data_IF_458882817236
#
_entry.id   IF_458882817236
#
_cell.length_a   1.000
_cell.length_b   1.000
_cell.length_c   1.000
_cell.angle_alpha   90.00
_cell.angle_beta   90.00
_cell.angle_gamma   90.00
#
_symmetry.space_group_name_H-M   'P 1'
#
loop_
_entity.id
_entity.type
_entity.pdbx_description
1 polymer ?
#
# COMPACT_ATOMS: atom_id res chain seq x y z
N UNK A 1 -13.62 23.88 13.74
CA UNK A 1 -14.65 23.01 13.05
C UNK A 1 -14.35 21.79 14.21
N UNK A 2 -15.09 21.16 15.02
CA UNK A 2 -15.20 19.99 15.17
C UNK A 2 -14.40 18.60 14.16
N UNK A 3 -13.39 17.93 14.71
CA UNK A 3 -12.65 17.14 13.91
C UNK A 3 -13.74 15.68 13.82
N UNK A 4 -14.31 15.33 12.52
CA UNK A 4 -15.20 14.30 12.23
C UNK A 4 -14.53 12.50 13.06
N UNK A 5 -15.51 11.72 13.26
CA UNK A 5 -14.81 10.39 13.60
C UNK A 5 -15.80 9.57 12.92
N UNK A 6 -15.02 8.38 13.03
CA UNK A 6 -16.10 7.13 12.05
C UNK A 6 -17.03 7.21 12.94
N UNK A 7 -18.24 6.50 11.98
CA UNK A 7 -19.16 6.25 12.20
C UNK A 7 -19.29 5.24 13.01
N UNK A 8 -18.88 3.96 12.50
CA UNK A 8 -18.19 2.24 12.83
C UNK A 8 -17.00 2.31 13.00
N UNK A 9 -16.68 1.34 13.90
CA UNK A 9 -15.52 0.17 14.10
C UNK A 9 -15.45 -0.60 12.96
N UNK A 10 -16.13 -0.94 12.38
CA UNK A 10 -16.00 -1.92 10.82
C UNK A 10 -15.50 -0.76 10.01
N UNK A 11 -16.59 0.59 9.72
CA UNK A 11 -15.66 1.72 8.48
C UNK A 11 -13.66 1.64 9.34
N UNK A 12 -13.58 2.19 10.23
CA UNK A 12 -12.76 2.32 10.38
C UNK A 12 -11.73 1.37 10.03
N UNK A 13 -11.96 0.05 10.12
CA UNK A 13 -11.00 -1.14 9.90
C UNK A 13 -10.85 -1.25 8.85
N UNK A 14 -12.02 -1.37 8.15
CA UNK A 14 -11.99 -1.15 6.17
C UNK A 14 -11.84 0.00 5.71
N UNK A 15 -11.36 1.11 6.69
CA UNK A 15 -10.44 2.22 5.70
C UNK A 15 -8.96 2.19 5.83
N UNK A 16 -9.03 1.67 7.52
CA UNK A 16 -6.89 1.05 7.42
C UNK A 16 -6.96 0.60 6.90
N UNK A 17 -7.51 -0.65 6.62
CA UNK A 17 -7.06 -2.02 6.05
C UNK A 17 -7.12 -1.67 4.08
N UNK A 18 -7.90 -1.20 3.81
CA UNK A 18 -7.78 -0.03 2.70
C UNK A 18 -6.65 0.62 2.32
N UNK A 19 -6.59 1.00 3.32
CA UNK A 19 -4.77 2.30 2.94
C UNK A 19 -4.08 1.23 3.00
N UNK A 20 -3.93 0.24 3.70
CA UNK A 20 -2.55 -1.02 3.57
C UNK A 20 -2.66 -2.04 2.23
N UNK A 21 -3.85 -2.28 2.10
CA UNK A 21 -4.41 -3.31 0.98
C UNK A 21 -4.25 -2.37 0.24
N UNK A 22 -3.18 -2.83 -1.06
CA UNK A 22 -3.03 -2.05 -2.49
C UNK A 22 -2.38 -2.75 -3.45
N UNK A 23 -1.45 -1.79 -4.21
CA UNK A 23 -1.07 -2.43 -4.99
C UNK A 23 0.30 -3.41 -4.89
N UNK A 24 0.67 -3.06 -3.28
CA UNK A 24 1.47 -3.89 -2.69
C UNK A 24 1.26 -5.30 -2.15
N UNK A 25 0.19 -5.86 -2.39
CA UNK A 25 -0.32 -7.16 -1.87
C UNK A 25 -0.84 -7.48 -3.29
N UNK A 26 -1.15 -7.07 -4.18
CA UNK A 26 -1.86 -8.06 -5.33
C UNK A 26 -0.75 -7.71 -6.52
N UNK A 27 0.14 -6.88 -6.19
CA UNK A 27 0.85 -6.96 -7.41
C UNK A 27 2.67 -7.30 -6.80
N UNK A 28 3.34 -6.18 -5.93
CA UNK A 28 4.12 -6.68 -5.79
C UNK A 28 4.41 -8.24 -4.65
N UNK A 29 3.29 -8.24 -4.15
CA UNK A 29 3.80 -9.61 -3.19
C UNK A 29 3.96 -11.10 -3.73
N UNK A 30 2.72 -11.12 -4.65
CA UNK A 30 2.98 -12.47 -5.68
C UNK A 30 4.14 -12.44 -6.26
N UNK A 31 5.07 -11.14 -6.98
CA UNK A 31 6.20 -11.68 -7.60
C UNK A 31 7.22 -11.51 -6.80
N UNK A 32 7.33 -11.09 -5.83
CA UNK A 32 8.05 -11.58 -4.67
C UNK A 32 8.45 -12.88 -4.50
N UNK A 33 7.12 -13.55 -3.78
CA UNK A 33 6.93 -14.51 -3.71
C UNK A 33 7.80 -15.94 -4.86
N UNK A 34 7.41 -14.99 -6.14
CA UNK A 34 7.74 -16.14 -7.30
C UNK A 34 9.04 -16.28 -7.23
N UNK A 35 9.96 -15.15 -7.38
CA UNK A 35 11.67 -15.18 -7.27
C UNK A 35 12.22 -15.28 -5.87
N UNK A 36 11.35 -15.51 -4.59
CA UNK A 36 11.93 -15.47 -3.80
C UNK A 36 11.70 -17.26 -2.81
N UNK A 37 11.39 -18.06 -3.75
CA UNK A 37 11.02 -19.00 -2.96
C UNK A 37 9.94 -19.90 -2.37
N UNK A 38 9.33 -18.88 -2.52
CA UNK A 38 7.30 -19.39 -2.00
C UNK A 38 6.91 -19.65 -1.20
N UNK A 39 6.82 -20.70 -0.76
CA UNK A 39 6.24 -20.46 0.99
C UNK A 39 7.17 -19.79 2.02
N UNK A 40 8.38 -20.38 1.79
CA UNK A 40 9.38 -19.81 3.09
C UNK A 40 9.09 -18.55 3.18
N UNK A 41 9.43 -17.78 1.60
CA UNK A 41 9.26 -16.56 1.82
C UNK A 41 8.10 -15.65 2.77
N UNK A 42 6.75 -16.49 2.32
CA UNK A 42 5.45 -15.90 2.81
C UNK A 42 5.69 -16.05 4.53
N UNK A 43 6.37 -17.27 5.36
CA UNK A 43 6.40 -17.21 6.53
C UNK A 43 7.60 -16.38 7.29
N UNK A 44 8.58 -16.41 6.09
CA UNK A 44 9.38 -15.07 6.98
C UNK A 44 8.52 -13.68 6.73
N UNK A 45 7.78 -13.07 5.20
CA UNK A 45 7.29 -12.22 5.31
C UNK A 45 6.06 -11.93 6.71
N UNK A 46 5.37 -13.23 6.87
CA UNK A 46 4.12 -12.88 8.24
C UNK A 46 4.60 -12.73 9.70
N UNK A 47 5.87 -12.99 9.77
CA UNK A 47 7.20 -13.27 11.00
C UNK A 47 7.54 -11.34 11.17
N UNK A 48 7.72 -10.76 9.74
CA UNK A 48 8.20 -9.63 10.08
C UNK A 48 7.21 -8.41 10.34
N UNK A 49 6.23 -8.93 9.36
CA UNK A 49 5.00 -8.06 9.59
C UNK A 49 4.11 -8.12 10.69
N UNK A 50 4.84 -8.91 11.36
CA UNK A 50 4.32 -8.66 13.49
C UNK A 50 5.16 -8.55 14.40
N UNK A 51 6.33 -8.47 14.13
CA UNK A 51 7.56 -8.70 14.60
C UNK A 51 8.27 -6.62 14.18
N UNK A 52 7.79 -6.47 12.94
CA UNK A 52 8.13 -4.97 12.67
C UNK A 52 6.90 -4.16 12.11
N UNK A 53 6.20 -4.97 11.49
CA UNK A 53 5.33 -3.90 11.21
C UNK A 53 3.90 -3.48 11.81
N UNK A 54 3.53 -4.02 12.73
CA UNK A 54 2.21 -4.18 13.56
C UNK A 54 2.66 -3.22 14.81
N UNK A 55 4.52 -3.55 15.57
CA UNK A 55 4.77 -2.09 16.33
C UNK A 55 4.68 -1.10 16.15
N UNK A 56 5.09 -0.78 14.48
CA UNK A 56 5.60 0.81 13.78
C UNK A 56 3.34 1.23 13.55
N UNK A 57 2.68 0.46 12.75
CA UNK A 57 1.38 0.46 12.99
C UNK A 57 0.43 1.17 13.89
N UNK A 58 0.80 0.28 14.97
CA UNK A 58 0.16 0.52 16.36
C UNK A 58 1.14 2.61 16.62
N UNK A 59 2.37 2.73 16.41
CA UNK A 59 3.05 3.95 16.89
C UNK A 59 2.42 4.95 16.07
N UNK A 60 2.48 4.92 14.92
CA UNK A 60 1.22 6.11 14.08
C UNK A 60 -0.11 6.09 14.45
N UNK A 61 -0.85 5.44 14.12
CA UNK A 61 -2.06 5.24 15.42
C UNK A 61 -2.23 5.98 16.40
N UNK A 62 -1.15 5.63 17.39
CA UNK A 62 -0.90 6.35 18.63
C UNK A 62 -1.22 7.85 18.53
N UNK A 63 0.23 8.12 17.85
CA UNK A 63 -0.01 9.45 17.40
C UNK A 63 -1.03 10.31 17.11
N UNK A 64 -1.66 9.66 16.14
CA UNK A 64 -2.85 10.21 15.59
C UNK A 64 -3.62 9.90 16.45
N UNK A 65 -3.94 9.39 17.26
CA UNK A 65 -5.15 9.22 18.28
C UNK A 65 -5.20 9.81 20.06
N UNK A 66 -3.76 9.98 20.17
CA UNK A 66 -3.38 10.83 21.12
C UNK A 66 -3.64 12.18 20.78
N UNK A 67 -2.84 12.89 19.68
CA UNK A 67 -3.64 14.36 19.29
C UNK A 67 -4.47 14.63 18.66
N UNK A 68 -5.64 13.98 17.92
CA UNK A 68 -6.98 14.40 16.96
C UNK A 68 -6.39 15.40 16.18
N UNK A 69 -5.54 15.07 15.43
CA UNK A 69 -4.67 15.93 14.32
C UNK A 69 -3.84 15.44 13.75
N UNK A 70 -3.47 16.28 12.30
CA UNK A 70 -2.70 15.91 11.12
C UNK A 70 -1.40 16.01 11.59
N UNK A 71 -0.35 15.09 11.32
CA UNK A 71 1.27 14.77 11.27
C UNK A 71 1.58 16.21 11.98
N UNK A 72 1.41 17.12 11.06
CA UNK A 72 2.53 18.44 11.62
C UNK A 72 1.73 19.03 13.40
N UNK A 73 0.93 19.21 13.14
CA UNK A 73 0.12 19.33 14.22
C UNK A 73 -0.09 18.17 15.62
N UNK A 74 0.18 16.86 14.89
CA UNK A 74 0.09 15.92 15.84
C UNK A 74 1.71 16.00 16.33
N UNK A 75 2.56 15.92 15.91
CA UNK A 75 3.76 16.39 16.51
C UNK A 75 3.98 17.67 17.31
N UNK A 76 3.34 18.61 17.20
CA UNK A 76 3.46 20.16 17.99
C UNK A 76 2.67 20.24 19.35
N UNK A 77 1.88 19.13 19.44
CA UNK A 77 0.98 18.69 19.75
C UNK A 77 1.59 17.83 21.27
N UNK A 78 2.22 17.01 20.74
CA UNK A 78 2.84 15.45 21.60
C UNK A 78 3.97 15.88 21.72
N UNK A 79 4.86 16.31 21.20
CA UNK A 79 6.03 16.72 21.79
C UNK A 79 6.92 17.48 22.82
N UNK A 80 7.72 17.35 23.58
CA UNK A 80 8.25 17.80 24.95
C UNK A 80 8.57 19.21 24.12
N UNK A 81 8.31 20.40 24.88
CA UNK A 81 8.79 21.62 24.66
C UNK A 81 10.20 21.71 24.56
N UNK A 82 10.79 22.45 23.49
CA UNK A 82 11.72 22.73 22.69
C UNK A 82 12.78 21.79 21.73
N UNK A 83 11.89 20.55 21.36
CA UNK A 83 12.18 19.50 20.24
C UNK A 83 11.40 20.28 19.21
N UNK A 84 12.04 19.38 18.48
CA UNK A 84 11.55 19.83 16.70
C UNK A 84 11.21 18.33 16.25
N UNK A 85 10.70 17.73 16.47
CA UNK A 85 10.04 16.63 16.00
C UNK A 85 8.85 16.88 14.70
N UNK A 86 7.97 18.04 14.98
CA UNK A 86 7.55 17.72 14.00
C UNK A 86 7.58 18.93 12.52
N UNK A 87 8.92 18.92 12.44
CA UNK A 87 9.81 19.14 11.54
C UNK A 87 9.54 18.03 10.35
N UNK A 88 9.33 16.22 11.11
CA UNK A 88 9.39 15.35 10.41
C UNK A 88 7.66 15.19 9.80
N UNK A 89 6.45 15.93 10.63
CA UNK A 89 5.52 15.50 9.69
C UNK A 89 5.25 16.74 8.41
N UNK A 90 6.34 17.36 7.79
CA UNK A 90 6.17 18.19 6.98
C UNK A 90 6.78 17.46 6.13
N UNK A 91 7.90 16.61 5.82
CA UNK A 91 8.57 15.21 5.44
C UNK A 91 7.50 14.60 4.89
N UNK A 92 6.72 14.23 6.39
CA UNK A 92 5.07 12.79 5.75
C UNK A 92 4.55 13.64 4.48
N UNK A 93 3.97 14.78 4.56
CA UNK A 93 3.22 15.45 3.69
C UNK A 93 4.05 15.32 2.23
N UNK A 94 5.43 15.72 2.07
CA UNK A 94 6.08 15.39 0.88
C UNK A 94 6.03 13.89 0.36
N UNK A 95 6.53 13.67 1.53
CA UNK A 95 6.45 11.53 1.01
C UNK A 95 4.92 11.56 0.02
N UNK A 96 3.97 11.79 1.15
CA UNK A 96 2.49 11.71 0.63
C UNK A 96 1.95 12.01 -0.91
N UNK A 97 2.44 13.40 -0.86
CA UNK A 97 2.65 14.06 -2.25
C UNK A 97 3.27 13.09 -2.96
N UNK A 98 4.45 12.32 -2.89
CA UNK A 98 5.76 11.94 -3.76
C UNK A 98 4.93 10.64 -4.05
N UNK A 99 4.31 9.62 -3.29
CA UNK A 99 3.74 8.34 -3.29
C UNK A 99 2.48 9.16 -4.29
N UNK A 100 1.82 9.57 -4.43
CA UNK A 100 0.33 9.90 -4.86
C UNK A 100 1.02 10.67 -6.26
N UNK A 101 2.24 10.99 -6.73
CA UNK A 101 2.24 11.37 -7.91
C UNK A 101 2.54 10.42 -9.12
N UNK A 102 3.76 9.06 -8.83
CA UNK A 102 3.65 7.73 -9.33
C UNK A 102 2.48 6.73 -8.77
N UNK A 103 1.50 6.62 -8.14
CA UNK A 103 0.86 5.83 -7.55
C UNK A 103 -0.85 5.75 -7.78
N UNK A 104 -1.12 7.34 -8.37
CA UNK A 104 -2.24 7.49 -9.14
C UNK A 104 -1.66 7.87 -10.70
N UNK A 105 -1.18 7.48 -11.04
CA UNK A 105 0.04 7.41 -12.68
C UNK A 105 -0.24 5.25 -12.62
N UNK A 106 -0.01 4.48 -11.59
CA UNK A 106 0.07 3.15 -11.93
C UNK A 106 -1.95 2.28 -11.35
N UNK A 107 -2.06 3.31 -10.75
CA UNK A 107 -3.82 3.27 -10.49
C UNK A 107 -4.18 3.34 -11.55
N UNK A 108 -3.97 4.04 -12.72
CA UNK A 108 -4.44 4.20 -13.66
C UNK A 108 -4.27 3.09 -14.92
N UNK A 109 -3.37 2.73 -15.19
CA UNK A 109 -2.86 1.95 -15.35
C UNK A 109 -3.77 0.51 -15.45
N UNK A 110 -4.00 0.74 -14.13
CA UNK A 110 -5.50 -0.94 -13.37
C UNK A 110 -6.53 -0.41 -14.18
N UNK A 111 -6.95 0.66 -14.46
CA UNK A 111 -8.05 0.84 -14.58
C UNK A 111 -8.13 1.32 -16.32
N UNK A 112 -6.97 1.17 -16.67
CA UNK A 112 -7.01 1.56 -18.40
C UNK A 112 -7.42 0.00 -19.14
N UNK A 113 -6.40 -1.29 -18.27
CA UNK A 113 -6.66 -2.33 -18.35
C UNK A 113 -7.89 -2.96 -18.14
N UNK A 114 -8.80 -2.61 -17.32
CA UNK A 114 -9.93 -2.75 -16.67
C UNK A 114 -11.11 -2.35 -18.56
N UNK A 115 -10.59 -1.45 -18.69
CA UNK A 115 -11.65 -0.57 -20.02
C UNK A 115 -11.57 -1.87 -21.30
N UNK A 116 -9.38 -2.03 -21.26
CA UNK A 116 -9.31 -3.18 -22.36
C UNK A 116 -9.80 -4.40 -22.34
N UNK A 117 -9.94 -4.88 -20.98
CA UNK A 117 -10.48 -6.26 -21.10
C UNK A 117 -12.26 -5.91 -21.17
N UNK A 118 -12.84 -4.95 -20.79
CA UNK A 118 -14.40 -4.89 -20.46
C UNK A 118 -14.68 -4.67 -22.05
N UNK A 119 -14.06 -4.09 -23.03
CA UNK A 119 -14.39 -3.82 -24.41
C UNK A 119 -13.94 -4.54 -25.33
N UNK A 120 -12.88 -5.87 -25.00
CA UNK A 120 -12.41 -6.83 -25.70
C UNK A 120 -11.04 -6.83 -26.74
N UNK A 121 -10.22 -5.99 -26.27
CA UNK A 121 -9.40 -5.19 -26.65
C UNK A 121 -8.39 -6.84 -26.85
N UNK A 122 -8.70 -7.49 -25.55
CA UNK A 122 -7.47 -8.65 -25.54
C UNK A 122 -8.17 -9.93 -26.50
N UNK A 123 -9.34 -9.59 -26.79
CA UNK A 123 -10.04 -10.76 -27.64
C UNK A 123 -9.91 -10.65 -28.85
N UNK A 124 -9.02 -9.74 -29.39
CA UNK A 124 -8.94 -9.38 -31.01
C UNK A 124 -7.23 -9.54 -31.41
N UNK A 125 -6.57 -9.64 -30.19
CA UNK A 125 -4.80 -10.14 -30.12
C UNK A 125 -4.62 -11.40 -30.08
N UNK A 126 -3.27 -11.47 -30.76
CA UNK A 126 -2.92 -12.93 -29.91
C UNK A 126 -1.57 -12.72 -28.66
N UNK A 127 -1.01 -13.40 -28.55
CA UNK A 127 -0.44 -13.36 -26.76
C UNK A 127 0.64 -13.08 -27.20
N UNK A 128 1.14 -13.06 -28.37
CA UNK A 128 2.59 -12.33 -28.79
C UNK A 128 2.69 -10.92 -28.40
N UNK A 129 1.43 -10.49 -28.97
CA UNK A 129 0.72 -9.20 -28.83
C UNK A 129 0.72 -8.07 -27.63
N UNK A 130 0.49 -8.79 -26.56
CA UNK A 130 0.33 -8.69 -25.10
C UNK A 130 1.24 -7.52 -24.71
N UNK A 131 2.13 -7.56 -24.54
CA UNK A 131 3.50 -6.75 -24.30
C UNK A 131 3.42 -5.46 -25.13
N UNK A 132 2.95 -5.47 -26.34
CA UNK A 132 2.82 -4.21 -26.98
C UNK A 132 1.59 -3.90 -26.65
N UNK A 133 1.23 -4.29 -25.97
CA UNK A 133 -0.31 -3.18 -25.48
C UNK A 133 -0.24 -2.61 -24.39
N UNK A 134 0.58 -3.14 -23.43
CA UNK A 134 1.37 -2.12 -22.44
C UNK A 134 1.82 -0.98 -23.15
N UNK A 135 3.09 -1.97 -23.60
CA UNK A 135 4.19 -1.02 -24.70
C UNK A 135 3.46 0.76 -25.06
N UNK A 136 2.42 0.20 -25.69
CA UNK A 136 1.61 1.06 -26.13
C UNK A 136 0.94 1.83 -25.56
N UNK A 137 0.25 1.55 -24.36
CA UNK A 137 0.10 2.24 -23.67
C UNK A 137 0.90 3.24 -22.64
N UNK A 138 1.93 2.64 -22.24
CA UNK A 138 2.95 3.86 -21.81
C UNK A 138 3.54 5.02 -22.31
N UNK A 139 3.69 4.46 -24.19
CA UNK A 139 3.70 5.67 -25.21
C UNK A 139 3.03 6.45 -25.35
N UNK A 140 1.51 6.23 -24.62
CA UNK A 140 0.50 6.59 -25.10
C UNK A 140 0.12 8.16 -23.94
N UNK A 141 0.86 9.47 -23.68
CA UNK A 141 0.36 10.31 -22.72
C UNK A 141 -0.91 10.90 -22.72
N UNK A 142 -1.66 10.80 -23.56
CA UNK A 142 -2.85 10.86 -23.52
C UNK A 142 -4.07 9.88 -22.50
N UNK A 143 -3.29 8.77 -22.89
CA UNK A 143 -4.37 7.73 -22.43
C UNK A 143 -3.77 7.49 -20.44
N UNK A 144 -2.55 7.70 -20.64
CA UNK A 144 -1.64 7.65 -19.37
C UNK A 144 -3.01 9.06 -18.37
N UNK A 145 -2.73 9.75 -19.10
CA UNK A 145 -3.16 11.59 -18.41
C UNK A 145 -4.79 11.17 -18.25
N UNK A 146 -5.52 10.68 -19.04
CA UNK A 146 -6.85 10.17 -18.71
C UNK A 146 -7.28 9.59 -17.85
N UNK A 147 -7.01 8.67 -17.56
CA UNK A 147 -6.45 7.15 -16.40
C UNK A 147 -6.25 7.96 -15.03
N UNK A 148 -5.21 8.37 -15.19
CA UNK A 148 -4.59 9.36 -13.82
C UNK A 148 -5.39 10.30 -13.42
N UNK A 149 -5.89 11.08 -14.13
CA UNK A 149 -6.93 12.11 -14.02
C UNK A 149 -8.18 11.54 -13.59
N UNK A 150 -8.81 10.42 -13.80
CA UNK A 150 -10.36 9.88 -13.57
C UNK A 150 -9.67 9.25 -12.25
N UNK A 151 -8.55 8.94 -12.04
CA UNK A 151 -7.93 7.91 -10.83
C UNK A 151 -8.38 9.43 -9.54
N UNK A 152 -7.39 10.28 -10.08
CA UNK A 152 -7.05 11.74 -8.79
C UNK A 152 -8.68 12.57 -8.81
N UNK A 153 -9.11 12.70 -9.99
CA UNK A 153 -10.45 13.27 -9.83
C UNK A 153 -11.65 12.85 -9.14
N UNK A 154 -11.96 11.33 -9.55
CA UNK A 154 -12.34 10.02 -8.33
C UNK A 154 -12.26 10.18 -7.29
N UNK A 155 -10.99 10.34 -6.47
CA UNK A 155 -10.33 10.46 -4.90
C UNK A 155 -10.78 11.59 -4.24
N UNK A 156 -11.06 12.29 -5.19
CA UNK A 156 -10.97 13.88 -4.21
C UNK A 156 -12.56 14.04 -4.12
N UNK A 157 -13.23 13.37 -5.23
CA UNK A 157 -14.61 14.20 -5.78
C UNK A 157 -14.97 13.03 -3.95
N UNK A 158 -14.64 11.68 -3.63
CA UNK A 158 -15.28 10.48 -3.12
C UNK A 158 -14.63 11.93 -1.47
N UNK A 159 -12.92 12.13 -1.08
CA UNK A 159 -12.84 12.76 -0.13
C UNK A 159 -13.54 14.25 0.48
N UNK A 160 -14.49 14.64 -1.58
CA UNK A 160 -15.02 16.45 -1.08
C UNK A 160 -16.53 15.62 0.25
N UNK A 161 -16.87 14.52 0.10
CA UNK A 161 -18.32 14.18 0.77
C UNK A 161 -18.01 14.12 2.30
N UNK A 162 -16.54 14.72 2.56
CA UNK A 162 -16.20 14.08 4.05
C UNK A 162 -16.01 12.98 4.80
N UNK A 163 -15.63 12.76 5.86
CA UNK A 163 -15.06 11.61 6.38
C UNK A 163 -16.53 10.11 6.50
N UNK A 164 -17.12 10.64 7.18
CA UNK A 164 -18.25 9.60 7.01
C UNK A 164 -19.05 8.97 5.51
N UNK A 165 -19.97 10.20 5.21
CA UNK A 165 -20.39 10.04 3.77
C UNK A 165 -19.69 9.91 2.89
N UNK A 166 -18.36 10.22 2.54
CA UNK A 166 -17.58 9.78 1.68
C UNK A 166 -16.32 8.82 2.07
N UNK A 167 -15.32 9.08 2.64
CA UNK A 167 -14.64 8.03 2.90
C UNK A 167 -14.88 6.87 3.35
N UNK A 168 -15.66 6.48 4.26
CA UNK A 168 -15.73 5.55 5.20
C UNK A 168 -17.04 5.00 4.65
N UNK A 169 -17.98 5.36 4.36
CA UNK A 169 -19.40 5.02 3.08
C UNK A 169 -18.70 4.31 1.73
N UNK A 170 -17.77 4.72 1.44
CA UNK A 170 -17.84 4.73 0.11
C UNK A 170 -16.50 3.40 -0.06
N UNK A 171 -15.52 3.67 1.05
CA UNK A 171 -14.02 2.40 1.06
C UNK A 171 -15.00 1.28 1.74
N UNK A 172 -15.84 1.45 2.47
CA UNK A 172 -16.35 0.56 3.21
C UNK A 172 -17.37 -0.71 1.66
N UNK A 173 -17.99 -0.10 1.03
CA UNK A 173 -18.59 -0.72 0.18
C UNK A 173 -17.67 -1.60 -0.90
N UNK A 174 -16.68 -0.26 -0.82
CA UNK A 174 -15.99 -1.22 -2.39
C UNK A 174 -14.26 -2.18 -1.53
N UNK A 175 -14.38 -2.23 -0.55
CA UNK A 175 -13.56 -3.16 0.56
C UNK A 175 -13.97 -4.61 0.47
N UNK A 176 -15.23 -4.11 0.81
CA UNK A 176 -16.07 -5.56 0.73
C UNK A 176 -16.79 -5.97 -0.59
N UNK A 177 -17.14 -5.11 -1.89
CA UNK A 177 -16.53 -5.96 -2.75
C UNK A 177 -15.13 -6.32 -3.50
N UNK A 178 -14.08 -6.29 -2.89
CA UNK A 178 -12.80 -6.23 -3.14
C UNK A 178 -12.27 -7.85 -2.60
N UNK A 179 -12.87 -7.64 -1.34
CA UNK A 179 -12.96 -9.05 -0.48
C UNK A 179 -13.86 -10.32 -0.96
N UNK A 180 -14.67 -10.16 -1.88
CA UNK A 180 -16.02 -10.93 -2.48
C UNK A 180 -15.41 -11.28 -3.50
N UNK A 181 -14.59 -10.09 -4.67
CA UNK A 181 -14.09 -10.66 -5.69
C UNK A 181 -12.53 -11.02 -5.50
N UNK A 182 -12.00 -11.31 -4.57
CA UNK A 182 -10.78 -11.78 -4.38
C UNK A 182 -11.11 -13.51 -3.97
N UNK A 183 -12.16 -13.37 -3.24
CA UNK A 183 -12.55 -14.96 -3.29
C UNK A 183 -13.02 -15.58 -4.14
N UNK A 184 -14.02 -15.29 -5.37
CA UNK A 184 -14.28 -15.38 -6.42
C UNK A 184 -13.37 -15.87 -7.53
N UNK A 185 -12.28 -14.92 -7.81
CA UNK A 185 -11.21 -15.40 -8.30
C UNK A 185 -10.04 -16.34 -7.95
N UNK A 186 -9.82 -16.45 -6.78
CA UNK A 186 -9.45 -17.20 -6.05
C UNK A 186 -9.60 -18.81 -6.28
N UNK A 187 -10.85 -19.14 -6.10
CA UNK A 187 -11.74 -20.36 -5.96
C UNK A 187 -11.53 -20.59 -7.62
N UNK A 188 -11.98 -20.05 -8.42
CA UNK A 188 -11.74 -19.76 -9.86
C UNK A 188 -10.33 -20.15 -10.18
N UNK A 189 -9.54 -19.58 -9.56
CA UNK A 189 -7.70 -20.66 -10.40
C UNK A 189 -7.37 -21.78 -9.78
N UNK A 190 -7.88 -21.86 -8.35
CA UNK A 190 -7.80 -23.38 -7.64
C UNK A 190 -8.67 -24.52 -8.61
N UNK A 191 -9.38 -24.19 -9.70
CA UNK A 191 -10.28 -24.99 -10.48
C UNK A 191 -9.86 -25.11 -11.24
N UNK A 192 -8.34 -24.43 -12.08
CA UNK A 192 -7.99 -24.72 -13.10
C UNK A 192 -7.40 -26.27 -13.54
N UNK A 193 -7.46 -26.50 -14.29
CA UNK A 193 -6.37 -27.10 -14.97
C UNK A 193 -4.93 -27.29 -14.48
N UNK A 194 -4.55 -27.98 -13.57
CA UNK A 194 -2.99 -28.16 -12.98
C UNK A 194 -2.60 -26.94 -11.63
N UNK A 195 -3.95 -26.33 -11.62
CA UNK A 195 -3.75 -25.48 -10.22
C UNK A 195 -3.04 -25.78 -9.47
N UNK A 196 -2.96 -26.92 -9.10
CA UNK A 196 -2.60 -27.93 -7.90
C UNK A 196 -1.04 -27.62 -7.33
N UNK A 197 -0.34 -27.89 -8.89
CA UNK A 197 1.16 -27.36 -8.43
C UNK A 197 1.57 -26.17 -8.76
N UNK A 198 0.77 -24.91 -8.78
CA UNK A 198 0.89 -23.51 -8.76
C UNK A 198 0.77 -23.64 -7.20
N UNK A 199 -0.59 -23.70 -6.61
CA UNK A 199 -1.34 -23.87 -5.14
C UNK A 199 0.58 -24.83 -4.46
N UNK A 200 0.92 -25.59 -4.99
CA UNK A 200 1.92 -26.63 -3.96
C UNK A 200 3.30 -25.43 -4.14
N UNK A 201 4.02 -24.81 -5.25
CA UNK A 201 4.81 -24.22 -5.51
C UNK A 201 4.46 -23.14 -4.41
N UNK A 202 3.54 -22.31 -4.11
CA UNK A 202 3.28 -21.18 -3.66
C UNK A 202 3.21 -21.20 -1.95
N UNK A 203 2.35 -22.28 -1.54
CA UNK A 203 2.02 -22.58 -0.20
C UNK A 203 3.14 -22.95 0.27
N UNK A 204 3.59 -23.92 -0.04
CA UNK A 204 4.72 -25.38 0.50
C UNK A 204 6.01 -24.93 0.53
N UNK A 205 6.51 -25.12 1.74
CA UNK A 205 8.30 -24.46 1.97
C UNK A 205 8.68 -25.44 1.19
N UNK A 206 9.88 -24.57 -0.04
CA UNK A 206 10.76 -25.65 -0.33
C UNK A 206 12.29 -24.92 -0.03
N UNK A 207 12.81 -25.63 1.05
CA UNK A 207 14.45 -25.26 1.62
C UNK A 207 15.38 -25.42 0.10
N UNK A 208 15.15 -26.54 -1.12
CA UNK A 208 16.34 -26.22 -1.80
C UNK A 208 16.38 -24.89 -2.68
N UNK A 209 15.01 -24.55 -3.15
CA UNK A 209 14.88 -23.22 -3.61
C UNK A 209 15.76 -22.24 -2.84
N UNK A 210 15.07 -21.86 -1.70
CA UNK A 210 15.91 -21.25 -1.05
C UNK A 210 17.24 -21.27 -0.58
N UNK A 211 17.40 -22.45 -0.70
CA UNK A 211 19.36 -22.58 -0.48
C UNK A 211 20.13 -21.79 -2.06
N UNK A 212 19.46 -21.74 -3.40
CA UNK A 212 19.56 -21.92 -4.88
C UNK A 212 19.82 -20.37 -4.63
N UNK A 213 18.67 -19.20 -3.87
CA UNK A 213 18.13 -18.31 -4.33
C UNK A 213 19.29 -17.39 -3.11
N UNK A 214 19.50 -18.24 -2.05
CA UNK A 214 20.55 -17.53 -0.78
C UNK A 214 19.18 -16.78 0.43
N UNK A 215 19.68 -18.14 1.56
CA UNK A 215 18.56 -17.63 2.92
C UNK A 215 18.45 -16.16 2.71
N UNK A 216 19.45 -15.65 3.24
CA UNK A 216 19.88 -14.17 3.70
C UNK A 216 19.10 -13.28 2.46
N UNK A 217 18.78 -13.49 1.35
CA UNK A 217 18.33 -12.32 0.21
C UNK A 217 16.81 -13.03 0.47
N UNK A 218 16.55 -14.29 0.84
CA UNK A 218 14.87 -14.50 1.03
C UNK A 218 14.37 -13.83 2.14
N UNK A 219 15.42 -13.70 3.44
CA UNK A 219 14.76 -12.36 4.57
C UNK A 219 14.93 -11.37 4.17
N UNK A 220 15.76 -10.50 3.74
CA UNK A 220 15.27 -9.30 3.58
C UNK A 220 14.57 -8.97 2.47
N UNK A 221 14.01 -9.74 1.97
CA UNK A 221 13.10 -9.50 0.91
C UNK A 221 11.80 -9.48 1.03
N UNK A 222 11.75 -10.75 1.96
CA UNK A 222 10.41 -10.81 2.91
C UNK A 222 10.23 -9.52 4.09
N UNK A 223 11.34 -8.78 4.82
CA UNK A 223 11.46 -8.24 5.33
C UNK A 223 11.31 -6.88 4.97
N UNK A 224 11.64 -6.33 3.88
CA UNK A 224 11.33 -5.13 3.01
C UNK A 224 9.82 -5.19 2.74
N UNK A 225 9.31 -6.18 2.08
CA UNK A 225 7.81 -6.52 1.91
C UNK A 225 6.79 -6.09 2.83
N UNK A 226 6.99 -7.18 3.79
CA UNK A 226 6.38 -7.07 5.06
C UNK A 226 5.92 -5.31 5.70
N UNK A 227 7.38 -4.65 5.49
CA UNK A 227 7.46 -3.14 5.82
C UNK A 227 6.56 -2.65 4.64
N UNK A 228 6.97 -2.76 3.09
CA UNK A 228 6.10 -2.05 2.49
C UNK A 228 4.51 -2.02 2.37
N UNK A 229 4.39 -3.21 2.45
CA UNK A 229 2.93 -3.54 2.44
C UNK A 229 1.90 -2.34 3.56
N UNK A 230 2.30 -2.21 4.65
CA UNK A 230 1.67 -1.73 5.62
C UNK A 230 1.74 0.15 5.41
N UNK A 231 2.80 0.30 4.53
CA UNK A 231 2.95 2.22 3.89
C UNK A 231 3.28 2.61 5.27
N UNK A 232 4.00 2.51 6.14
CA UNK A 232 4.39 3.17 7.30
C UNK A 232 5.51 4.00 7.01
N UNK A 233 5.50 5.07 8.07
CA UNK A 233 6.34 6.16 8.04
C UNK A 233 5.75 7.76 7.13
N UNK A 234 5.09 7.68 6.64
CA UNK A 234 4.44 8.61 5.85
C UNK A 234 3.36 9.42 6.61
N UNK A 235 2.55 9.15 7.86
CA UNK A 235 1.83 9.23 8.45
C UNK A 235 0.52 8.71 7.81
N UNK A 236 0.17 7.66 6.84
CA UNK A 236 -1.21 7.81 6.29
C UNK A 236 -1.77 7.12 7.02
N UNK A 237 -1.40 6.01 8.02
CA UNK A 237 -2.01 5.25 9.32
C UNK A 237 -2.32 6.45 10.31
N UNK A 238 -1.37 7.44 10.59
CA UNK A 238 -1.74 8.22 11.51
C UNK A 238 -2.76 8.84 11.67
N UNK A 239 -3.42 9.23 10.45
CA UNK A 239 -4.80 9.88 9.89
C UNK A 239 -6.02 9.39 10.62
N UNK A 240 -5.95 8.20 10.42
CA UNK A 240 -6.94 7.49 10.77
C UNK A 240 -6.97 6.90 12.52
N UNK A 241 -6.04 7.15 13.06
CA UNK A 241 -5.91 7.66 14.58
C UNK A 241 -6.34 8.76 15.06
N UNK A 242 -6.30 9.78 14.16
CA UNK A 242 -7.05 10.85 14.56
C UNK A 242 -8.69 11.13 14.64
N UNK A 243 -8.91 9.80 13.88
CA UNK A 243 -10.66 10.29 13.69
C UNK A 243 -11.03 8.50 14.78
N UNK A 244 -10.34 8.16 15.34
CA UNK A 244 -10.35 7.06 16.06
C UNK A 244 -11.21 7.08 17.60
N UNK A 245 -11.86 6.22 18.19
CA UNK A 245 -12.55 6.42 19.31
C UNK A 245 -11.36 5.57 19.82
N UNK A 246 -11.35 5.96 21.46
CA UNK A 246 -10.67 5.18 22.74
C UNK A 246 -11.40 4.28 23.25
N UNK A 247 -12.30 3.52 22.36
CA UNK A 247 -13.51 2.28 22.99
C UNK A 247 -12.53 0.97 22.62
N UNK A 248 -11.06 0.81 21.69
CA UNK A 248 -10.56 -0.49 21.47
C UNK A 248 -9.26 0.06 21.82
N UNK A 249 -8.29 -0.92 21.80
CA UNK A 249 -6.74 -1.23 21.84
C UNK A 249 -6.29 -1.05 20.49
N UNK A 250 -5.50 -0.47 20.33
CA UNK A 250 -4.91 0.03 18.89
C UNK A 250 -3.74 -1.44 18.41
N UNK A 251 -3.20 -2.42 19.45
CA UNK A 251 -2.81 -3.52 18.85
C UNK A 251 -3.85 -4.06 18.34
N UNK A 252 -5.07 -4.33 19.67
CA UNK A 252 -6.07 -5.35 18.78
C UNK A 252 -6.61 -5.01 17.10
N UNK A 253 -6.35 -3.80 17.38
CA UNK A 253 -7.25 -3.03 15.99
C UNK A 253 -5.79 -3.47 15.38
N UNK A 254 -5.02 -2.89 14.81
CA UNK A 254 -3.64 -3.02 14.48
C UNK A 254 -3.47 -4.75 13.72
N UNK A 255 -3.85 -5.81 14.84
CA UNK A 255 -3.85 -7.27 14.38
C UNK A 255 -4.91 -7.45 13.15
N UNK A 256 -5.95 -6.85 13.32
CA UNK A 256 -7.31 -6.84 12.63
C UNK A 256 -6.91 -6.35 10.90
N UNK A 257 -6.38 -5.17 11.06
CA UNK A 257 -5.84 -4.31 9.81
C UNK A 257 -4.60 -5.62 9.23
N UNK A 258 -3.24 -5.53 9.96
CA UNK A 258 -2.54 -6.68 9.37
C UNK A 258 -3.22 -8.10 8.94
N UNK A 259 -4.05 -8.74 9.38
CA UNK A 259 -4.86 -9.96 8.96
C UNK A 259 -5.72 -9.50 7.66
N UNK A 260 -6.29 -8.39 7.48
CA UNK A 260 -6.90 -8.10 6.35
C UNK A 260 -6.06 -7.73 5.37
N UNK A 261 -4.75 -7.64 5.63
CA UNK A 261 -3.56 -7.33 4.58
C UNK A 261 -3.07 -8.13 3.86
N UNK A 262 -2.79 -9.60 5.30
CA UNK A 262 -2.02 -10.89 4.92
C UNK A 262 -3.46 -11.58 4.03
N UNK A 263 -4.82 -11.82 4.18
CA UNK A 263 -5.37 -12.16 3.79
C UNK A 263 -5.26 -11.73 2.56
N UNK A 264 -5.48 -10.83 2.11
CA UNK A 264 -5.73 -10.46 0.38
C UNK A 264 -3.94 -10.85 -0.36
N UNK A 265 -2.77 -10.54 0.43
CA UNK A 265 -1.69 -10.76 -0.14
C UNK A 265 -1.76 -12.31 -0.22
N UNK A 266 -2.36 -12.84 0.60
CA UNK A 266 -2.38 -14.98 0.39
C UNK A 266 -3.10 -14.90 -0.76
N UNK A 267 -4.09 -14.33 -0.80
CA UNK A 267 -5.43 -14.90 -1.61
C UNK A 267 -5.06 -14.20 -3.13
N UNK A 268 -4.67 -13.08 -3.21
CA UNK A 268 -3.43 -12.98 -4.69
C UNK A 268 -2.46 -13.94 -4.85
N UNK A 269 -1.71 -13.95 -4.31
CA UNK A 269 -1.22 -15.07 -4.55
C UNK A 269 -1.77 -16.11 -5.32
N UNK A 270 -2.57 -17.11 -4.32
CA UNK A 270 -3.66 -17.90 -5.14
C UNK A 270 -4.50 -17.91 -6.38
N UNK A 271 -4.61 -16.37 -6.80
CA UNK A 271 -5.02 -16.40 -7.81
C UNK A 271 -3.85 -16.44 -9.11
N UNK A 272 -2.87 -16.10 -8.36
CA UNK A 272 -1.97 -15.63 -9.69
C UNK A 272 -1.27 -16.97 -9.53
N UNK A 273 -0.35 -17.83 -9.28
CA UNK A 273 0.15 -18.94 -8.61
C UNK A 273 -0.54 -19.71 -9.74
N UNK A 274 -1.65 -20.64 -9.49
CA UNK A 274 -2.38 -21.98 -9.97
C UNK A 274 -2.61 -21.36 -11.55
N UNK A 275 -2.99 -20.03 -11.34
CA UNK A 275 -3.39 -20.16 -13.15
C UNK A 275 -2.21 -19.45 -14.00
N UNK A 276 -1.42 -19.56 -13.76
CA UNK A 276 0.28 -19.12 -13.82
C UNK A 276 0.92 -20.31 -14.47
N UNK A 277 0.44 -21.74 -13.51
CA UNK A 277 0.86 -22.77 -14.05
C UNK A 277 0.03 -23.44 -14.59
N UNK A 278 -1.24 -23.27 -14.56
CA UNK A 278 -1.84 -24.07 -15.36
C UNK A 278 -2.11 -23.39 -17.24
N UNK A 279 -1.65 -22.23 -17.15
CA UNK A 279 -1.46 -22.05 -18.75
C UNK A 279 0.14 -21.66 -19.03
N UNK A 280 1.01 -22.56 -18.47
CA UNK A 280 2.53 -23.01 -18.44
C UNK A 280 3.14 -20.83 -18.59
N UNK A 281 2.81 -20.47 -17.59
CA UNK A 281 3.69 -19.25 -17.76
C UNK A 281 4.21 -18.67 -16.55
N UNK A 282 5.23 -18.48 -16.82
CA UNK A 282 6.34 -18.08 -15.54
C UNK A 282 5.40 -16.62 -14.52
N UNK A 283 5.36 -17.39 -13.59
CA UNK A 283 5.26 -16.35 -12.15
C UNK A 283 6.22 -15.21 -11.93
N UNK A 284 7.65 -15.53 -12.29
CA UNK A 284 8.81 -14.76 -11.81
C UNK A 284 8.98 -13.26 -12.49
N UNK A 285 7.93 -12.90 -13.64
CA UNK A 285 8.38 -12.16 -14.18
C UNK A 285 8.60 -10.70 -13.55
N UNK A 286 8.95 -10.59 -12.04
CA UNK A 286 8.53 -9.05 -11.89
C UNK A 286 7.52 -8.05 -11.61
N UNK A 287 7.76 -6.95 -11.72
CA UNK A 287 7.07 -5.69 -12.29
C UNK A 287 6.17 -6.20 -13.68
N UNK A 288 6.37 -6.83 -14.46
CA UNK A 288 5.40 -6.90 -15.83
C UNK A 288 4.59 -8.00 -15.46
N UNK A 289 4.73 -8.78 -14.47
CA UNK A 289 3.51 -9.79 -14.38
C UNK A 289 2.65 -9.51 -14.63
N UNK A 290 1.88 -8.52 -13.97
CA UNK A 290 0.49 -8.15 -14.34
C UNK A 290 -0.77 -7.60 -15.15
N UNK A 291 0.94 -6.55 -15.77
CA UNK A 291 0.49 -6.54 -17.21
C UNK A 291 0.55 -7.72 -18.76
N UNK A 292 1.35 -8.52 -18.26
CA UNK A 292 1.80 -9.24 -19.13
C UNK A 292 1.39 -11.01 -19.11
N UNK A 293 1.65 -10.90 -17.88
CA UNK A 293 1.45 -12.80 -17.53
C UNK A 293 0.12 -12.65 -17.21
N UNK A 294 -0.44 -12.11 -16.36
CA UNK A 294 -2.07 -12.39 -16.08
C UNK A 294 -3.24 -12.19 -17.12
N UNK A 295 -2.68 -10.98 -18.65
CA UNK A 295 -3.70 -11.39 -19.99
C UNK A 295 -3.93 -12.59 -20.37
N UNK A 296 -1.76 -13.11 -20.48
CA UNK A 296 -1.74 -13.88 -21.47
C UNK A 296 -2.61 -15.13 -20.36
N UNK A 297 -2.44 -15.22 -19.61
CA UNK A 297 -3.77 -16.17 -18.57
C UNK A 297 -5.16 -16.50 -19.07
N UNK A 298 -5.57 -15.18 -18.92
CA UNK A 298 -6.95 -14.36 -19.20
C UNK A 298 -6.90 -14.82 -20.57
N UNK A 299 -6.54 -14.48 -21.62
CA UNK A 299 -6.76 -15.26 -22.90
C UNK A 299 -6.95 -16.48 -23.35
N UNK A 300 -6.70 -17.66 -22.62
CA UNK A 300 -6.47 -18.73 -22.82
C UNK A 300 -7.47 -19.30 -22.01
N UNK A 301 -7.87 -18.77 -20.98
CA UNK A 301 -8.98 -18.63 -20.24
C UNK A 301 -10.46 -19.08 -20.85
N UNK A 302 -11.10 -19.27 -20.50
CA UNK A 302 -12.99 -19.69 -21.24
C UNK A 302 -13.50 -18.54 -20.29
N UNK A 303 -13.80 -18.00 -21.15
CA UNK A 303 -15.03 -16.85 -21.00
C UNK A 303 -13.81 -15.67 -20.29
N UNK A 304 -12.02 -15.10 -20.68
CA UNK A 304 -11.30 -14.77 -20.44
C UNK A 304 -11.64 -13.15 -20.36
N UNK A 305 -12.23 -12.73 -20.98
CA UNK A 305 -12.89 -11.41 -20.77
C UNK A 305 -13.49 -10.89 -19.75
N UNK A 306 -14.62 -11.83 -19.36
CA UNK A 306 -15.20 -11.32 -17.87
C UNK A 306 -13.78 -11.67 -16.46
N UNK A 307 -13.49 -12.83 -16.75
CA UNK A 307 -11.97 -12.84 -15.48
C UNK A 307 -11.30 -12.03 -15.83
N UNK A 308 -10.59 -11.76 -16.34
CA UNK A 308 -9.49 -10.50 -16.73
C UNK A 308 -10.51 -8.95 -16.23
N UNK A 309 -11.79 -8.65 -17.05
CA UNK A 309 -12.41 -7.84 -16.44
C UNK A 309 -12.47 -7.71 -14.65
N UNK A 310 -13.22 -8.61 -14.23
CA UNK A 310 -13.38 -8.85 -12.67
C UNK A 310 -11.62 -8.64 -11.95
N UNK A 311 -10.75 -8.88 -12.35
CA UNK A 311 -9.48 -8.76 -11.69
C UNK A 311 -8.72 -7.73 -11.84
N UNK A 312 -9.29 -6.70 -13.28
CA UNK A 312 -8.55 -5.47 -12.91
C UNK A 312 -9.91 -4.49 -12.42
N UNK A 313 -10.65 -4.78 -12.45
CA UNK A 313 -11.84 -4.03 -11.58
C UNK A 313 -11.72 -4.07 -10.19
N UNK A 314 -11.05 -5.63 -9.38
CA UNK A 314 -10.44 -6.11 -7.78
C UNK A 314 -9.17 -5.31 -8.18
N UNK A 315 -8.02 -4.86 -8.96
CA UNK A 315 -7.18 -4.14 -8.90
C UNK A 315 -7.05 -2.83 -8.58
N UNK A 316 -8.25 -2.35 -9.54
CA UNK A 316 -8.62 -0.84 -9.28
C UNK A 316 -9.13 -0.57 -8.14
N UNK A 317 -10.00 -1.41 -7.45
CA UNK A 317 -10.47 -1.01 -6.45
C UNK A 317 -9.33 -1.04 -5.15
N UNK A 318 -8.42 -1.78 -5.19
CA UNK A 318 -7.49 -1.82 -4.11
C UNK A 318 -5.97 -0.96 -4.36
N UNK A 319 -5.81 -0.45 -5.39
CA UNK A 319 -5.05 0.87 -5.86
C UNK A 319 -5.94 1.97 -5.29
N UNK A 320 -7.54 2.26 -5.57
CA UNK A 320 -7.97 3.25 -5.74
C UNK A 320 -8.30 3.78 -4.15
N UNK A 321 -8.54 2.16 -3.21
CA UNK A 321 -8.52 2.46 -2.14
C UNK A 321 -7.48 3.31 -1.00
N UNK A 322 -6.09 3.09 -1.19
CA UNK A 322 -5.10 3.98 -1.26
C UNK A 322 -4.77 5.35 -1.52
N UNK A 323 -5.26 5.28 -2.87
CA UNK A 323 -5.26 6.79 -3.12
C UNK A 323 -6.21 7.46 -2.10
N UNK A 324 -7.66 7.19 -1.88
CA UNK A 324 -8.77 7.79 -1.02
C UNK A 324 -7.95 8.53 0.40
N UNK A 325 -7.49 7.04 1.00
CA UNK A 325 -7.24 7.37 1.92
C UNK A 325 -6.05 7.99 2.20
N UNK A 326 -4.77 8.41 1.22
CA UNK A 326 -3.75 9.35 1.12
C UNK A 326 -3.96 10.53 1.05
N UNK A 327 -5.07 10.91 0.30
CA UNK A 327 -5.79 11.92 -0.05
C UNK A 327 -6.40 12.72 1.08
N UNK A 328 -7.27 11.67 1.96
CA UNK A 328 -8.11 12.00 3.06
C UNK A 328 -6.84 13.06 4.20
N UNK A 329 -5.69 12.50 3.99
CA UNK A 329 -4.53 12.53 5.13
C UNK A 329 -4.10 14.31 4.22
N UNK A 330 -3.65 14.44 3.18
CA UNK A 330 -3.07 15.89 2.50
C UNK A 330 -4.26 16.80 2.77
N UNK A 331 -5.97 16.40 2.64
CA UNK A 331 -7.15 17.50 2.64
C UNK A 331 -7.00 17.94 4.46
N UNK A 332 -6.36 16.84 5.67
CA UNK A 332 -6.75 17.24 6.53
C UNK A 332 -5.51 17.55 7.41
N UNK A 333 -4.72 17.44 6.63
CA UNK A 333 -3.44 18.53 6.96
C UNK A 333 -3.43 19.73 6.70
N UNK A 334 -3.97 19.74 5.17
CA UNK A 334 -3.99 21.34 5.10
C UNK A 334 -5.57 22.14 5.85
N UNK A 335 -5.68 21.33 5.96
CA UNK A 335 -7.10 21.98 6.81
C UNK A 335 -6.60 22.59 8.45
N UNK A 336 -6.21 21.58 8.57
CA UNK A 336 -5.17 21.82 10.34
C UNK A 336 -4.10 22.85 10.51
N UNK A 337 -3.17 22.83 8.97
CA UNK A 337 -2.45 23.59 9.01
C UNK A 337 -2.39 25.31 8.69
N UNK A 338 -3.37 24.86 7.45
CA UNK A 338 -3.33 26.49 6.60
C UNK A 338 -4.92 26.81 7.14
N UNK A 339 -5.66 26.06 7.79
CA UNK A 339 -6.85 26.84 8.51
C UNK A 339 -8.13 26.88 7.22
N UNK A 340 -7.86 26.37 5.89
CA UNK A 340 -8.55 26.40 4.59
C UNK A 340 -10.37 25.72 5.10
N UNK A 341 -10.95 25.58 4.58
CA UNK A 341 -12.35 24.91 4.47
C UNK A 341 -12.02 23.61 3.46
N UNK A 342 -12.70 22.46 3.72
CA UNK A 342 -12.48 21.36 3.30
C UNK A 342 -12.21 21.25 1.39
N UNK A 343 -13.15 22.39 1.15
CA UNK A 343 -13.56 22.63 -0.71
C UNK A 343 -12.52 23.36 -0.84
N UNK A 344 -11.90 24.34 -0.44
CA UNK A 344 -10.25 24.76 -1.00
C UNK A 344 -9.48 24.00 -0.77
N UNK A 345 -9.40 22.70 0.37
CA UNK A 345 -8.08 21.97 0.45
C UNK A 345 -8.18 20.70 -0.78
N UNK A 346 -9.60 20.32 -1.04
CA UNK A 346 -9.85 19.47 -2.06
C UNK A 346 -9.02 19.77 -3.00
N UNK A 347 -10.00 21.11 -4.28
CA UNK A 347 -9.38 21.42 -4.92
C UNK A 347 -7.84 22.54 -5.32
N UNK A 348 -7.33 22.51 -4.10
CA UNK A 348 -5.83 22.75 -3.97
C UNK A 348 -5.20 21.98 -4.44
N UNK A 349 -5.38 20.59 -3.83
CA UNK A 349 -4.67 19.38 -3.60
C UNK A 349 -4.79 18.54 -4.89
N UNK A 350 -5.97 18.54 -5.30
CA UNK A 350 -6.56 18.15 -6.66
C UNK A 350 -5.74 18.67 -8.21
N UNK A 351 -5.29 20.15 -7.93
CA UNK A 351 -4.98 20.67 -8.74
C UNK A 351 -3.30 20.02 -8.41
N UNK A 352 -2.94 20.23 -7.48
CA UNK A 352 -1.52 19.73 -7.37
C UNK A 352 -1.13 18.33 -7.59
N UNK A 353 -1.77 17.29 -7.23
CA UNK A 353 -1.75 15.86 -7.49
C UNK A 353 -1.69 15.70 -8.95
N UNK A 354 -2.86 16.51 -10.22
CA UNK A 354 -2.57 16.30 -10.80
C UNK A 354 -1.57 17.11 -11.96
N UNK A 355 -1.21 17.90 -11.37
CA UNK A 355 0.22 18.79 -12.32
C UNK A 355 1.87 17.62 -11.70
N UNK A 356 1.43 17.43 -10.21
CA UNK A 356 2.68 16.65 -10.10
C UNK A 356 2.88 15.03 -10.71
N UNK A 357 1.52 14.58 -10.84
CA UNK A 357 1.68 13.62 -11.98
C UNK A 357 2.46 13.29 -13.09
N UNK A 358 2.45 14.69 -13.59
CA UNK A 358 2.65 14.77 -15.01
C UNK A 358 4.10 14.14 -15.35
N UNK A 359 4.79 14.47 -14.46
CA UNK A 359 6.27 14.15 -14.76
C UNK A 359 6.66 12.96 -14.82
N UNK A 360 5.68 11.99 -13.99
CA UNK A 360 5.95 10.52 -13.97
C UNK A 360 5.50 9.45 -15.29
N UNK A 361 4.17 10.39 -15.99
CA UNK A 361 3.76 10.15 -17.19
C UNK A 361 4.58 10.48 -17.97
N UNK A 362 5.26 11.52 -18.26
CA UNK A 362 6.38 11.49 -19.77
C UNK A 362 7.16 10.84 -19.30
N UNK A 363 7.72 10.64 -18.26
CA UNK A 363 8.88 9.88 -17.64
C UNK A 363 8.54 8.46 -18.34
N UNK A 364 7.82 7.56 -19.28
CA UNK A 364 7.59 6.50 -20.08
C UNK A 364 7.41 6.72 -21.44
N UNK A 365 7.56 8.35 -22.07
CA UNK A 365 7.25 8.60 -23.03
C UNK A 365 7.97 9.99 -23.89
N UNK A 366 7.79 11.24 -23.64
CA UNK A 366 8.58 12.41 -23.88
C UNK A 366 9.86 12.08 -23.24
N UNK A 367 10.11 11.92 -21.93
CA UNK A 367 11.31 12.09 -20.80
C UNK A 367 11.44 10.56 -21.04
N UNK A 368 11.71 9.57 -21.65
CA UNK A 368 11.90 8.05 -21.58
C UNK A 368 13.88 8.06 -21.68
N UNK A 369 14.43 8.91 -22.19
CA UNK A 369 15.54 9.31 -21.57
C UNK A 369 16.17 9.29 -20.89
N UNK A 370 15.45 10.26 -20.24
CA UNK A 370 15.63 11.50 -18.50
C UNK A 370 16.44 10.12 -17.54
N UNK A 371 17.14 10.03 -17.00
CA UNK A 371 17.94 9.00 -15.86
C UNK A 371 18.36 10.20 -14.97
N UNK A 372 17.22 9.76 -13.53
CA UNK A 372 17.00 10.55 -12.52
C UNK A 372 18.51 9.55 -10.95
N UNK A 373 17.79 9.19 -10.30
CA UNK A 373 18.82 8.81 -9.12
C UNK A 373 19.27 7.97 -9.55
N UNK A 374 20.76 7.48 -9.33
CA UNK A 374 20.99 6.30 -9.70
C UNK A 374 20.85 5.75 -11.02
N UNK A 375 20.57 6.19 -12.13
CA UNK A 375 20.31 6.01 -13.60
C UNK A 375 18.66 5.42 -13.55
N UNK A 376 18.15 5.86 -12.14
CA UNK A 376 16.60 5.35 -12.22
C UNK A 376 15.10 6.00 -13.42
N UNK A 377 14.79 5.91 -13.70
CA UNK A 377 13.82 6.47 -14.74
C UNK A 377 12.79 7.49 -13.34
N UNK A 378 11.92 8.20 -14.19
CA UNK A 378 11.08 9.55 -13.12
C UNK A 378 10.22 8.53 -12.08
N UNK A 379 9.66 7.41 -12.76
CA UNK A 379 8.56 6.42 -11.24
C UNK A 379 9.48 5.65 -10.80
N UNK A 380 10.50 5.51 -11.08
CA UNK A 380 11.52 4.35 -9.89
C UNK A 380 12.35 5.40 -9.52
N UNK A 381 12.97 6.63 -9.33
CA UNK A 381 13.31 7.72 -8.51
C UNK A 381 12.37 8.04 -7.46
N UNK A 382 11.16 8.37 -8.00
CA UNK A 382 10.00 8.33 -6.75
C UNK A 382 9.65 7.68 -6.49
N UNK A 383 9.33 6.50 -6.91
CA UNK A 383 9.42 5.27 -5.88
C UNK A 383 10.36 4.74 -4.76
N UNK A 384 11.83 5.52 -5.31
CA UNK A 384 13.08 5.37 -4.73
C UNK A 384 12.70 5.82 -3.23
N UNK A 385 12.67 7.36 -3.35
CA UNK A 385 12.63 8.62 -2.86
C UNK A 385 11.54 7.73 -1.98
N UNK A 386 10.36 7.69 -1.87
CA UNK A 386 9.58 7.01 -1.00
C UNK A 386 9.83 5.97 -0.17
N UNK A 387 9.75 4.77 -1.11
CA UNK A 387 9.77 3.42 -0.27
C UNK A 387 11.42 3.31 0.38
N UNK A 388 12.41 3.88 -0.30
CA UNK A 388 13.88 3.50 0.52
C UNK A 388 13.92 4.43 1.45
N UNK A 389 13.81 5.73 1.20
CA UNK A 389 13.88 6.47 2.08
C UNK A 389 13.06 6.83 3.24
N UNK A 390 12.25 7.71 2.61
CA UNK A 390 11.11 8.12 3.40
C UNK A 390 10.59 7.57 4.18
N UNK A 391 10.14 6.35 4.01
CA UNK A 391 9.32 5.18 4.38
C UNK A 391 10.04 4.92 5.99
N UNK A 392 11.47 4.36 5.69
CA UNK A 392 11.86 3.62 6.82
C UNK A 392 12.24 4.96 7.45
N UNK A 393 12.86 5.73 6.84
CA UNK A 393 13.31 7.12 8.24
C UNK A 393 12.54 7.38 8.89
N UNK A 394 10.96 7.50 8.00
CA UNK A 394 9.74 8.16 9.14
C UNK A 394 9.04 7.38 10.16
N UNK A 395 9.32 5.92 10.04
CA UNK A 395 9.31 4.52 10.56
C UNK A 395 10.17 4.55 12.06
N UNK A 396 11.42 5.43 11.70
CA UNK A 396 12.57 5.33 12.48
C UNK A 396 12.44 6.80 13.50
N UNK A 397 11.94 7.57 12.90
CA UNK A 397 10.99 8.54 13.60
C UNK A 397 10.00 8.50 14.48
N UNK A 398 9.07 7.77 14.14
CA UNK A 398 8.13 7.20 14.58
C UNK A 398 8.05 6.44 15.71
N UNK A 399 9.24 5.45 15.71
CA UNK A 399 9.89 4.68 16.96
C UNK A 399 10.63 5.10 17.78
N UNK A 400 11.09 6.33 17.52
CA UNK A 400 12.83 6.95 18.31
C UNK A 400 11.50 7.77 18.90
N UNK A 401 10.38 8.82 18.64
CA UNK A 401 9.54 9.17 18.85
C UNK A 401 8.39 8.97 20.01
N UNK A 402 7.82 7.49 20.18
CA UNK A 402 6.92 6.96 21.05
C UNK A 402 7.84 6.45 22.00
N UNK A 403 9.55 5.74 21.88
CA UNK A 403 10.23 4.97 22.36
C UNK A 403 11.00 6.08 23.65
N UNK A 404 11.19 7.43 23.18
CA UNK A 404 12.69 8.48 23.76
C UNK A 404 11.91 9.04 24.60
N UNK A 405 12.61 9.28 25.98
CA UNK A 405 12.55 10.77 26.34
C UNK A 405 12.38 11.81 25.35
N UNK A 406 12.87 12.10 24.60
CA UNK A 406 12.95 13.08 24.03
C UNK A 406 11.64 13.78 23.01
N UNK A 407 10.85 12.30 22.72
CA UNK A 407 9.64 12.61 22.27
C UNK A 407 8.44 12.59 23.28
N UNK A 408 7.44 11.57 22.63
CA UNK A 408 6.08 10.91 22.62
C UNK A 408 6.56 10.22 24.44
N UNK A 409 7.31 9.57 24.41
CA UNK A 409 8.24 8.79 25.78
C UNK A 409 6.90 7.15 25.35
N UNK A 410 8.12 6.18 26.10
CA UNK A 410 7.00 4.86 26.00
C UNK A 410 5.38 4.62 27.07
N UNK A 411 5.71 5.31 27.80
CA UNK A 411 4.89 5.14 29.15
C UNK A 411 3.36 5.57 28.40
N UNK A 412 3.90 7.11 28.00
CA UNK A 412 2.49 8.04 27.43
C UNK A 412 1.94 6.77 26.04
N UNK A 413 3.05 6.37 25.41
CA UNK A 413 2.89 5.61 24.13
C UNK A 413 2.25 4.36 24.68
N UNK A 414 2.40 3.79 25.30
CA UNK A 414 1.88 2.44 26.01
C UNK A 414 0.60 2.61 26.58
N UNK A 415 0.30 3.98 27.78
CA UNK A 415 -1.00 4.19 27.80
C UNK A 415 -1.98 4.01 26.44
N UNK A 416 -1.97 5.43 25.61
CA UNK A 416 -2.89 5.23 24.38
C UNK A 416 -3.08 4.20 23.70
N UNK A 417 -1.92 3.41 23.39
CA UNK A 417 -1.97 1.99 23.23
C UNK A 417 -3.05 0.70 23.25
N UNK A 418 -3.07 1.21 25.07
CA UNK A 418 -3.95 0.07 25.28
C UNK A 418 -5.21 0.70 25.95
N UNK A 419 -5.73 2.53 25.94
CA UNK A 419 -6.78 2.26 26.40
C UNK A 419 -7.86 1.44 25.46
N UNK A 420 -9.05 1.16 26.14
CA UNK A 420 -9.81 0.48 25.73
C UNK A 420 -9.90 -1.10 25.53
N UNK A 421 -11.11 -1.58 24.95
CA UNK A 421 -11.07 -3.57 25.10
C UNK A 421 -9.96 -3.89 24.17
N UNK A 422 -9.58 -5.12 24.54
CA UNK A 422 -8.66 -5.80 23.42
C UNK A 422 -7.14 -6.72 23.72
N UNK A 423 -6.75 -6.89 22.98
CA UNK A 423 -4.93 -7.37 22.65
C UNK A 423 -4.74 -6.28 23.29
N UNK A 424 -3.50 -5.77 24.62
CA UNK A 424 -2.98 -5.21 25.23
C UNK A 424 -1.42 -5.24 24.52
N UNK A 425 -0.86 -4.02 23.89
CA UNK A 425 0.87 -4.11 23.83
C UNK A 425 1.31 -4.32 25.56
N UNK A 426 2.36 -5.55 25.07
CA UNK A 426 3.45 -5.86 26.62
C UNK A 426 4.23 -4.73 26.62
N UNK A 427 4.47 -4.16 28.39
CA UNK A 427 5.65 -2.79 28.31
C UNK A 427 6.70 -4.18 28.38
N UNK A 428 6.67 -5.26 28.56
CA UNK A 428 8.36 -5.61 28.38
C UNK A 428 8.82 -5.09 27.15
N UNK A 429 8.14 -5.14 25.99
CA UNK A 429 8.86 -5.03 24.88
C UNK A 429 9.46 -3.70 24.51
N UNK A 430 9.78 -2.53 25.63
CA UNK A 430 10.49 -1.57 25.54
C UNK A 430 11.73 -1.53 25.38
N UNK A 431 12.34 -2.91 25.53
CA UNK A 431 14.01 -3.10 25.04
C UNK A 431 14.20 -3.39 23.48
N UNK A 432 12.81 -4.09 23.02
CA UNK A 432 12.86 -4.65 21.87
C UNK A 432 12.90 -3.28 21.05
N UNK A 433 11.49 -2.66 21.29
CA UNK A 433 11.79 -1.18 20.65
C UNK A 433 12.69 -0.38 20.52
N UNK A 434 13.69 -0.36 21.81
CA UNK A 434 14.98 0.43 21.52
C UNK A 434 15.65 0.17 21.12
N UNK A 435 16.12 -1.48 21.25
CA UNK A 435 17.34 -2.29 20.75
C UNK A 435 17.22 -2.31 19.56
N UNK A 436 16.10 -3.75 18.94
CA UNK A 436 16.07 -4.51 18.34
C UNK A 436 15.49 -3.82 16.95
N UNK A 437 14.32 -3.40 16.99
CA UNK A 437 13.35 -2.82 15.81
C UNK A 437 14.21 -1.50 15.06
N UNK A 438 14.83 -0.46 15.67
CA UNK A 438 15.83 -0.13 15.22
C UNK A 438 16.90 -0.16 14.24
N UNK A 439 17.43 -1.67 14.49
CA UNK A 439 18.16 -2.03 14.01
C UNK A 439 17.80 -2.90 13.07
N UNK A 440 16.53 -3.21 12.75
CA UNK A 440 15.90 -3.73 11.45
C UNK A 440 15.48 -2.98 10.36
N UNK A 441 15.23 -2.00 10.82
CA UNK A 441 14.65 -0.50 10.12
C UNK A 441 15.76 0.17 9.43
N UNK A 442 16.90 0.27 10.35
CA UNK A 442 18.20 0.76 9.81
C UNK A 442 19.06 -0.39 8.95
N UNK A 443 18.61 -1.87 8.73
CA UNK A 443 19.06 -3.05 7.76
C UNK A 443 18.25 -2.27 6.74
N UNK A 444 16.87 -2.05 6.68
CA UNK A 444 15.89 -1.51 5.36
C UNK A 444 16.66 -0.98 5.06
N UNK A 445 16.84 0.41 5.33
CA UNK A 445 17.35 1.77 4.90
C UNK A 445 18.84 1.51 4.49
N UNK A 446 19.87 0.45 4.90
CA UNK A 446 20.76 0.57 4.42
C UNK A 446 20.64 -0.35 2.96
N UNK A 447 19.73 -1.89 3.25
CA UNK A 447 19.68 -2.58 2.11
C UNK A 447 18.82 -1.83 1.00
N UNK A 448 18.16 -0.76 0.71
CA UNK A 448 17.43 0.37 -0.12
C UNK A 448 18.14 1.39 -0.49
N UNK A 449 19.63 1.57 0.13
CA UNK A 449 20.53 2.57 -0.63
C UNK A 449 21.65 1.57 -1.11
N UNK A 450 21.42 -0.16 -1.31
CA UNK A 450 22.57 -0.68 -2.10
C UNK A 450 21.89 -1.07 -2.90
#
# INVERSE_FOLDING_TARGET
MKRESFKSRIGFILVSAGCAIGIGNVWKFPYLVGQNGGGIFVLFYLCFLLLIGLPILTMELAVGRASKKSVVKAYEVLEPKGTKWHLHGWVCILGCYLLMMYYTTVSGWMLSYFFKFAFGTFSKIDSSQVENVFGTMLSRPEEMTLCMAITVIGGFLVCSLGLQKGLEKITTIMMACLLLLIIVLAVHSLMLPGALEGAKFYIFPNPEKVKEIGLFHVISQAMNQAFFTLSLGVAAMEIFGSYMSEDYSLTGEGIRICALDTFVAILSGLIIFPACFSFHVEPNAGPPLIFFTLPRVFMHMAGGRIWGTLFFVFMTFASFSTVIAVFENLISTSIDNFHWDRKKAVIVNCILILLLSIPCILGYNLWKDLKLIGGRDVLDSEDFIVSNLILPIGSLVYLLFCVSKWGMGFPRYLEECNKGEGVKMPAFLLNYFRFVLPIFILLLLFQGLL
#
